data_IF_673724598994
#
_entry.id   IF_673724598994
#
_cell.length_a   1.000
_cell.length_b   1.000
_cell.length_c   1.000
_cell.angle_alpha   90.00
_cell.angle_beta   90.00
_cell.angle_gamma   90.00
#
_symmetry.space_group_name_H-M   'P 1'
#
loop_
_entity.id
_entity.type
_entity.pdbx_description
1 polymer ?
#
# COMPACT_ATOMS: atom_id res chain seq x y z
N UNK A 1 26.66 -7.74 14.90
CA UNK A 1 26.21 -7.04 14.74
C UNK A 1 24.62 -7.44 13.42
N UNK A 2 23.50 -7.17 14.13
CA UNK A 2 22.90 -7.68 13.14
C UNK A 2 22.33 -6.69 12.16
N UNK A 3 22.57 -6.53 10.54
CA UNK A 3 21.35 -5.71 9.73
C UNK A 3 20.37 -6.01 9.73
N UNK A 4 19.88 -5.43 10.41
CA UNK A 4 18.18 -5.61 10.31
C UNK A 4 17.82 -4.30 9.08
N UNK A 5 17.85 -4.95 7.88
CA UNK A 5 17.39 -4.20 6.19
C UNK A 5 15.95 -3.85 6.80
N UNK A 6 15.69 -2.30 7.27
CA UNK A 6 14.41 -1.97 7.41
C UNK A 6 14.55 -1.60 5.96
N UNK A 7 13.08 -2.22 5.11
CA UNK A 7 12.99 -2.39 4.11
C UNK A 7 11.67 -1.03 4.08
N UNK A 8 11.96 -0.03 3.41
CA UNK A 8 10.90 1.43 3.84
C UNK A 8 9.85 0.97 3.37
N UNK A 9 9.15 0.60 4.00
CA UNK A 9 7.55 0.43 4.43
C UNK A 9 7.08 1.67 3.40
N UNK A 10 6.67 2.03 2.18
CA UNK A 10 6.18 2.77 1.29
C UNK A 10 4.36 2.79 1.99
N UNK A 11 4.51 4.08 2.79
CA UNK A 11 3.26 4.42 3.14
C UNK A 11 1.99 5.34 2.01
N UNK A 12 1.22 4.43 1.25
CA UNK A 12 0.34 5.59 0.70
C UNK A 12 -0.63 5.73 1.01
N UNK A 13 -1.47 6.91 0.79
CA UNK A 13 -3.26 6.85 0.83
C UNK A 13 -4.01 6.54 0.14
N UNK A 14 -4.93 5.34 0.44
CA UNK A 14 -5.86 5.01 -0.52
C UNK A 14 -6.89 6.15 -1.09
N UNK A 15 -6.88 6.06 -2.29
CA UNK A 15 -7.70 6.96 -3.48
C UNK A 15 -9.25 6.98 -3.23
N UNK A 16 -9.38 5.98 -2.73
CA UNK A 16 -11.09 5.77 -2.49
C UNK A 16 -11.47 5.80 -1.37
N UNK A 17 -11.03 5.23 -0.46
CA UNK A 17 -11.13 5.23 1.42
C UNK A 17 -10.65 6.38 2.17
N UNK A 18 -9.55 7.02 1.24
CA UNK A 18 -8.18 7.67 2.57
C UNK A 18 -7.65 6.88 3.61
N UNK A 19 -7.78 5.58 3.35
CA UNK A 19 -7.04 4.56 4.02
C UNK A 19 -5.35 4.73 4.60
N UNK A 20 -4.92 4.51 5.59
CA UNK A 20 -3.34 4.58 5.05
C UNK A 20 -3.26 2.68 4.73
N UNK A 21 -2.49 3.53 3.79
CA UNK A 21 -1.56 1.23 2.69
C UNK A 21 -0.40 1.41 3.33
N UNK A 22 -0.26 0.62 4.33
CA UNK A 22 0.97 -0.07 4.33
C UNK A 22 1.77 -1.08 3.59
N UNK A 23 2.36 -0.66 2.21
CA UNK A 23 2.54 -2.35 1.42
C UNK A 23 4.30 -2.30 2.02
N UNK A 24 4.30 -3.43 1.86
CA UNK A 24 5.72 -4.64 2.30
C UNK A 24 6.67 -4.48 0.70
N UNK A 25 5.79 -4.12 -0.22
CA UNK A 25 6.49 -4.31 -1.71
C UNK A 25 5.29 -2.48 -2.81
N UNK A 26 6.57 -2.11 -3.74
CA UNK A 26 5.76 -1.34 -4.63
C UNK A 26 4.89 -1.08 -5.33
N UNK A 27 3.80 -1.02 -4.84
CA UNK A 27 2.76 -1.42 -6.32
C UNK A 27 2.39 -0.50 -6.89
N UNK A 28 1.87 -0.62 -8.49
CA UNK A 28 1.66 0.55 -9.20
C UNK A 28 0.12 1.40 -8.16
N UNK A 29 -0.46 0.30 -7.49
CA UNK A 29 -2.22 0.70 -7.17
C UNK A 29 -2.23 1.59 -6.14
N UNK A 30 -2.70 2.56 -6.23
CA UNK A 30 -2.95 3.58 -5.23
C UNK A 30 -4.19 3.57 -4.02
N UNK A 31 -5.32 1.97 -4.45
CA UNK A 31 -5.60 1.64 -3.71
C UNK A 31 -5.99 0.46 -2.58
N UNK A 32 -6.27 0.37 -1.85
CA UNK A 32 -5.96 -1.10 -0.48
C UNK A 32 -6.55 -1.94 -0.64
N UNK A 33 -6.01 -2.98 -0.19
CA UNK A 33 -6.86 -4.25 -0.41
C UNK A 33 -8.82 -4.72 -0.14
N UNK A 34 -8.87 -3.43 0.12
CA UNK A 34 -10.80 -2.98 0.03
C UNK A 34 -11.14 -2.39 -1.12
N UNK A 35 -10.73 -1.60 -1.27
CA UNK A 35 -10.78 -0.59 -2.48
C UNK A 35 -11.01 -1.54 -3.97
N UNK A 36 -9.40 -2.07 -4.03
CA UNK A 36 -8.95 -2.52 -4.98
C UNK A 36 -10.29 -3.60 -5.84
N UNK A 37 -9.94 -3.08 -7.38
CA UNK A 37 -11.12 -3.75 -8.00
C UNK A 37 -12.73 -3.15 -7.72
N UNK A 38 -12.57 -2.16 -6.94
CA UNK A 38 -14.39 -1.97 -6.87
C UNK A 38 -14.84 -0.90 -8.13
N UNK A 39 -13.73 -1.00 -9.27
CA UNK A 39 -14.47 -0.14 -10.42
C UNK A 39 -14.65 -0.57 -12.04
N UNK A 40 -14.94 -2.05 -11.60
CA UNK A 40 -14.53 -3.07 -12.95
C UNK A 40 -16.57 -3.52 -12.33
N UNK A 41 -17.10 -2.41 -13.03
CA UNK A 41 -18.18 -2.98 -13.39
C UNK A 41 -18.47 -2.09 -15.65
#
# INVERSE_FOLDING_TARGET
MNNIKREPKMKKICVECGCEIIEKVESPHHECERCIGKQEQ
#
